data_IF_964812460184
#
_entry.id   IF_964812460184
#
_cell.length_a   1.000
_cell.length_b   1.000
_cell.length_c   1.000
_cell.angle_alpha   90.00
_cell.angle_beta   90.00
_cell.angle_gamma   90.00
#
_symmetry.space_group_name_H-M   'P 1'
#
loop_
_entity.id
_entity.type
_entity.pdbx_description
1 polymer ?
#
# COMPACT_ATOMS: atom_id res chain seq x y z
N UNK A 1 1.60 -51.14 30.64
CA UNK A 1 2.63 -50.56 29.83
C UNK A 1 3.15 -51.14 28.22
N UNK A 2 1.24 -52.01 27.95
CA UNK A 2 0.82 -52.34 26.40
C UNK A 2 0.57 -51.08 25.50
N UNK A 3 -0.10 -50.50 25.90
CA UNK A 3 -0.97 -49.66 24.94
C UNK A 3 0.10 -48.74 24.40
N UNK A 4 1.14 -48.41 24.63
CA UNK A 4 2.23 -46.84 23.94
C UNK A 4 3.18 -48.05 22.65
N UNK A 5 3.03 -48.81 22.45
CA UNK A 5 3.65 -49.55 21.67
C UNK A 5 3.18 -50.37 20.28
N UNK A 6 1.49 -50.48 20.45
CA UNK A 6 1.13 -50.44 19.41
C UNK A 6 0.86 -48.95 17.86
N UNK A 7 1.19 -47.73 18.62
CA UNK A 7 1.45 -46.81 17.72
C UNK A 7 2.38 -46.07 17.23
N UNK A 8 3.36 -47.19 17.15
CA UNK A 8 4.51 -47.29 16.16
C UNK A 8 4.28 -47.82 14.67
N UNK A 9 3.61 -49.39 14.80
CA UNK A 9 3.44 -50.02 13.88
C UNK A 9 2.35 -48.75 12.76
N UNK A 10 2.70 -48.77 11.61
CA UNK A 10 2.07 -48.37 10.32
C UNK A 10 1.75 -46.97 10.23
N UNK A 11 3.02 -45.98 10.14
CA UNK A 11 3.35 -45.28 9.47
C UNK A 11 3.62 -45.33 8.02
N UNK A 12 2.56 -45.25 7.31
CA UNK A 12 3.05 -45.50 5.87
C UNK A 12 3.90 -44.51 5.22
N UNK A 13 5.28 -45.12 4.65
CA UNK A 13 6.27 -44.18 4.02
C UNK A 13 5.83 -43.13 3.49
N UNK A 14 5.90 -41.70 3.80
CA UNK A 14 5.51 -40.81 3.05
C UNK A 14 6.01 -40.23 2.11
N UNK A 15 5.52 -40.57 0.70
CA UNK A 15 6.46 -39.90 -0.50
C UNK A 15 7.32 -38.12 -0.42
N UNK A 16 8.30 -38.65 -0.48
CA UNK A 16 9.18 -37.49 -1.00
C UNK A 16 9.41 -36.03 -2.19
N UNK A 17 8.91 -34.92 -1.56
CA UNK A 17 8.32 -34.30 -2.45
C UNK A 17 9.42 -32.93 -2.49
N UNK A 18 10.00 -32.83 -3.73
CA UNK A 18 10.99 -32.24 -3.86
C UNK A 18 9.86 -30.65 -4.85
N UNK A 19 10.19 -29.39 -4.67
CA UNK A 19 9.69 -28.49 -5.73
C UNK A 19 11.00 -27.47 -6.04
N UNK A 20 11.04 -27.67 -7.04
CA UNK A 20 12.04 -26.71 -8.09
C UNK A 20 11.47 -25.66 -8.84
N UNK A 21 11.71 -24.29 -8.43
CA UNK A 21 11.85 -23.23 -9.36
C UNK A 21 13.00 -22.76 -10.49
N UNK A 22 12.72 -22.81 -11.26
CA UNK A 22 13.59 -22.65 -12.24
C UNK A 22 14.00 -21.17 -12.27
N UNK A 23 15.70 -20.99 -12.71
CA UNK A 23 15.50 -19.63 -12.60
C UNK A 23 14.77 -18.46 -11.41
N UNK A 24 15.48 -18.76 -9.97
CA UNK A 24 14.56 -18.26 -9.17
C UNK A 24 14.86 -17.35 -8.88
N UNK A 25 14.35 -16.23 -9.24
CA UNK A 25 14.28 -14.50 -9.01
C UNK A 25 13.98 -14.39 -7.27
N UNK A 26 14.46 -13.26 -7.19
CA UNK A 26 14.97 -12.96 -5.40
C UNK A 26 13.12 -12.13 -5.44
N UNK A 27 12.83 -11.22 -6.37
CA UNK A 27 11.51 -11.06 -6.57
C UNK A 27 10.76 -11.15 -7.66
N UNK A 28 9.47 -11.53 -7.50
CA UNK A 28 8.62 -11.27 -8.64
C UNK A 28 7.33 -10.50 -8.56
N UNK A 29 7.17 -10.04 -9.76
CA UNK A 29 6.16 -8.77 -10.19
C UNK A 29 5.13 -9.05 -10.96
N UNK A 30 4.66 -8.55 -10.96
CA UNK A 30 3.43 -8.40 -11.88
C UNK A 30 3.44 -9.31 -13.53
N UNK A 31 2.83 -10.21 -14.13
CA UNK A 31 3.12 -11.21 -15.19
C UNK A 31 4.40 -12.01 -15.74
N UNK A 32 5.33 -12.03 -14.06
CA UNK A 32 6.62 -12.70 -14.18
C UNK A 32 6.17 -14.23 -14.22
N UNK A 33 6.45 -15.46 -14.42
CA UNK A 33 6.23 -16.07 -14.92
C UNK A 33 7.34 -17.11 -13.98
N UNK A 34 6.70 -18.30 -12.96
CA UNK A 34 6.87 -19.00 -11.88
C UNK A 34 6.91 -20.20 -12.40
N UNK A 35 7.59 -21.01 -13.03
CA UNK A 35 8.17 -22.10 -13.45
C UNK A 35 9.23 -23.12 -12.92
N UNK A 36 9.23 -24.44 -13.06
CA UNK A 36 9.72 -24.96 -12.72
C UNK A 36 8.97 -26.40 -12.84
N UNK A 37 9.81 -27.62 -11.80
CA UNK A 37 9.04 -29.22 -11.61
C UNK A 37 9.02 -29.49 -10.06
N UNK A 38 8.09 -30.46 -10.11
CA UNK A 38 7.94 -30.77 -9.09
C UNK A 38 8.41 -32.86 -8.65
N UNK A 39 9.68 -33.22 -8.13
CA UNK A 39 9.93 -33.83 -8.11
C UNK A 39 9.77 -35.43 -6.85
N UNK A 40 9.19 -36.32 -7.15
CA UNK A 40 8.62 -37.20 -6.22
C UNK A 40 9.23 -38.42 -6.40
N UNK A 41 9.50 -38.81 -5.05
CA UNK A 41 10.23 -39.97 -5.10
C UNK A 41 9.82 -41.14 -3.40
N UNK A 42 9.53 -42.30 -3.85
CA UNK A 42 8.87 -42.99 -2.87
C UNK A 42 9.65 -44.38 -2.50
N UNK A 43 9.62 -44.64 -1.13
CA UNK A 43 10.08 -46.02 -0.77
C UNK A 43 9.68 -47.28 -0.53
N UNK A 44 8.20 -47.56 -0.95
CA UNK A 44 7.35 -48.24 -1.23
C UNK A 44 6.06 -48.05 -2.49
N UNK A 45 5.82 -49.24 -3.16
CA UNK A 45 4.56 -48.92 -4.01
C UNK A 45 3.49 -48.21 -3.69
N UNK A 46 3.51 -46.82 -4.24
CA UNK A 46 2.51 -46.02 -3.98
C UNK A 46 1.32 -45.71 -4.62
N UNK A 47 0.38 -46.20 -4.28
CA UNK A 47 -1.30 -45.72 -4.82
C UNK A 47 -1.63 -44.69 -4.61
N UNK A 48 -2.08 -43.76 -5.96
CA UNK A 48 -2.20 -42.63 -5.86
C UNK A 48 -3.35 -42.24 -6.94
N UNK A 49 -4.20 -40.91 -6.74
CA UNK A 49 -5.62 -40.63 -7.74
C UNK A 49 -5.26 -39.46 -8.31
N UNK A 50 -4.76 -38.28 -7.50
CA UNK A 50 -4.30 -37.17 -7.85
C UNK A 50 -3.42 -36.12 -7.76
N UNK A 51 -2.75 -35.81 -8.76
CA UNK A 51 -1.33 -35.20 -8.22
C UNK A 51 -1.70 -33.49 -8.60
N UNK A 52 -1.84 -33.10 -7.63
CA UNK A 52 -2.54 -31.51 -7.81
C UNK A 52 -1.14 -30.45 -7.36
N UNK A 53 -0.59 -29.59 -8.65
CA UNK A 53 0.23 -28.52 -8.33
C UNK A 53 -0.57 -26.90 -8.39
N UNK A 54 -0.21 -26.48 -7.60
CA UNK A 54 -1.37 -25.03 -7.35
C UNK A 54 -0.10 -23.74 -7.29
N UNK A 55 -0.55 -22.58 -7.46
CA UNK A 55 0.22 -21.06 -7.08
C UNK A 55 -0.74 -20.74 -6.04
N UNK A 56 -0.68 -20.36 -5.03
CA UNK A 56 -1.71 -19.83 -3.99
C UNK A 56 -1.19 -18.68 -2.91
N UNK A 57 -1.86 -17.79 -3.34
CA UNK A 57 -1.35 -16.43 -2.03
C UNK A 57 -2.21 -16.67 -1.41
N UNK A 58 -1.98 -16.10 -0.16
CA UNK A 58 -2.72 -16.11 1.46
C UNK A 58 -2.26 -15.37 2.23
N UNK A 59 -3.13 -14.75 3.14
CA UNK A 59 -3.02 -13.48 4.02
C UNK A 59 -3.11 -14.22 5.00
N UNK A 60 -2.50 -14.35 6.07
CA UNK A 60 -2.46 -14.62 7.46
C UNK A 60 -2.37 -13.77 8.50
N UNK A 61 -3.74 -12.94 9.33
CA UNK A 61 -3.36 -11.96 10.57
C UNK A 61 -3.84 -13.04 12.03
N UNK A 62 -2.96 -12.22 12.89
CA UNK A 62 -3.98 -12.61 14.10
C UNK A 62 -3.41 -11.26 14.96
N UNK A 63 -4.87 -10.96 15.78
CA UNK A 63 -4.97 -9.89 16.91
C UNK A 63 -4.75 -10.78 18.12
N UNK A 64 -3.75 -10.03 19.11
CA UNK A 64 -3.58 -10.60 20.28
C UNK A 64 -4.76 -9.99 21.20
N UNK A 65 -5.59 -10.66 22.36
CA UNK A 65 -6.28 -9.97 23.27
C UNK A 65 -5.31 -9.97 24.99
N UNK A 66 -5.82 -8.66 25.42
CA UNK A 66 -5.72 -8.92 26.74
C UNK A 66 -6.79 -9.52 27.64
N UNK A 67 -6.92 -10.65 27.62
CA UNK A 67 -8.10 -11.60 28.41
C UNK A 67 -7.86 -11.60 29.90
N UNK A 68 -8.78 -10.52 30.44
CA UNK A 68 -8.86 -10.58 31.40
C UNK A 68 -9.74 -12.19 32.39
N UNK A 69 -10.44 -12.57 31.52
CA UNK A 69 -11.13 -14.13 31.51
C UNK A 69 -10.33 -15.02 31.23
N UNK A 70 -10.03 -16.48 31.95
CA UNK A 70 -10.19 -17.78 31.52
C UNK A 70 -10.12 -18.39 30.59
N UNK A 71 -11.52 -17.92 30.05
CA UNK A 71 -12.38 -19.03 28.98
C UNK A 71 -12.39 -18.24 27.51
N UNK A 72 -11.89 -17.37 27.20
CA UNK A 72 -11.87 -16.55 25.88
C UNK A 72 -10.44 -16.58 25.41
N UNK A 73 -10.53 -17.54 24.74
CA UNK A 73 -8.79 -17.77 23.39
C UNK A 73 -8.40 -16.04 23.14
N UNK A 74 -6.69 -16.36 24.21
CA UNK A 74 -5.68 -15.01 23.95
C UNK A 74 -5.84 -14.11 22.77
N UNK A 75 -5.94 -15.18 21.59
CA UNK A 75 -5.68 -14.38 20.42
C UNK A 75 -6.87 -14.98 19.08
N UNK A 76 -7.06 -13.77 18.58
CA UNK A 76 -7.87 -14.47 17.04
C UNK A 76 -7.25 -14.49 16.03
N UNK A 77 -7.48 -15.31 15.08
CA UNK A 77 -6.53 -15.44 13.65
C UNK A 77 -7.74 -15.26 12.23
N UNK A 78 -7.44 -14.80 11.31
CA UNK A 78 -8.01 -13.79 10.05
C UNK A 78 -7.26 -14.96 9.05
N UNK A 79 -7.97 -15.98 8.24
CA UNK A 79 -7.00 -16.02 6.83
C UNK A 79 -7.59 -16.01 5.68
N UNK A 80 -6.81 -15.15 4.82
CA UNK A 80 -7.85 -15.31 3.53
C UNK A 80 -6.94 -15.61 2.66
N UNK A 81 -7.91 -16.71 1.60
CA UNK A 81 -6.95 -17.29 0.29
C UNK A 81 -7.21 -16.55 -1.18
N UNK A 82 -6.57 -16.14 -0.97
CA UNK A 82 -6.52 -14.34 -2.35
C UNK A 82 -6.33 -15.21 -3.87
N UNK A 83 -5.69 -15.83 -4.24
CA UNK A 83 -4.83 -16.50 -5.17
C UNK A 83 -5.06 -17.77 -5.12
N UNK A 84 -5.40 -18.38 -6.13
CA UNK A 84 -5.62 -20.00 -6.62
C UNK A 84 -5.17 -20.11 -7.91
N UNK A 85 -3.88 -20.45 -8.86
CA UNK A 85 -3.78 -21.25 -9.96
C UNK A 85 -3.72 -22.61 -10.07
N UNK A 86 -4.31 -23.15 -10.67
CA UNK A 86 -4.03 -24.39 -10.76
C UNK A 86 -3.24 -24.66 -11.97
N UNK A 87 -1.90 -25.77 -12.02
CA UNK A 87 -1.60 -26.28 -13.20
C UNK A 87 -2.52 -27.36 -13.22
N UNK A 88 -3.05 -27.57 -15.32
CA UNK A 88 -3.75 -28.67 -15.63
C UNK A 88 -2.70 -29.85 -15.59
N UNK A 89 -3.24 -30.94 -15.04
CA UNK A 89 -2.63 -32.22 -14.78
C UNK A 89 -3.72 -33.48 -15.87
N UNK A 90 -2.80 -34.33 -16.61
CA UNK A 90 -3.72 -35.53 -17.01
C UNK A 90 -4.59 -36.29 -16.03
N UNK A 91 -5.70 -36.45 -16.43
CA UNK A 91 -6.20 -36.88 -15.57
C UNK A 91 -6.67 -38.47 -15.62
N UNK A 92 -6.12 -39.33 -14.47
CA UNK A 92 -6.21 -40.83 -15.01
C UNK A 92 -7.67 -41.44 -14.67
N UNK A 93 -8.40 -42.14 -15.57
CA UNK A 93 -9.47 -42.87 -14.95
C UNK A 93 -9.20 -43.88 -14.02
N UNK A 94 -7.89 -44.67 -13.20
CA UNK A 94 -7.63 -45.34 -12.89
C UNK A 94 -6.35 -45.42 -11.71
N UNK A 95 -6.43 -45.23 -10.64
CA UNK A 95 -5.42 -44.67 -9.11
C UNK A 95 -3.84 -45.10 -10.42
N UNK A 96 -2.65 -44.38 -10.02
CA UNK A 96 -1.86 -45.23 -10.35
C UNK A 96 -0.66 -45.47 -9.40
N UNK A 97 0.69 -45.85 -9.93
CA UNK A 97 1.03 -46.40 -8.79
C UNK A 97 2.50 -45.78 -9.32
N UNK A 98 3.20 -45.12 -8.19
CA UNK A 98 4.70 -44.57 -7.83
C UNK A 98 5.49 -45.52 -7.54
N UNK A 99 6.45 -46.40 -8.10
CA UNK A 99 7.57 -47.45 -7.31
C UNK A 99 8.65 -46.63 -7.06
N UNK A 100 9.44 -47.75 -6.32
CA UNK A 100 10.43 -47.21 -5.70
C UNK A 100 11.56 -47.39 -6.46
N UNK A 101 12.57 -46.13 -6.17
CA UNK A 101 14.33 -46.29 -7.22
C UNK A 101 13.50 -45.45 -8.60
N UNK A 102 12.27 -44.75 -8.66
CA UNK A 102 11.87 -43.78 -10.07
C UNK A 102 11.80 -42.47 -9.39
N UNK A 103 12.33 -41.74 -9.83
CA UNK A 103 11.74 -40.52 -10.11
C UNK A 103 10.94 -39.78 -11.03
N UNK A 104 9.74 -39.32 -10.51
CA UNK A 104 8.67 -38.62 -11.82
C UNK A 104 9.11 -37.09 -11.14
N UNK A 105 8.97 -36.48 -12.05
CA UNK A 105 8.92 -35.37 -12.89
C UNK A 105 7.37 -34.75 -13.02
N UNK A 106 7.54 -33.36 -12.61
CA UNK A 106 5.77 -32.79 -13.19
C UNK A 106 5.86 -31.32 -13.64
N UNK A 107 6.04 -30.66 -14.29
CA UNK A 107 6.30 -29.69 -14.99
C UNK A 107 5.57 -28.61 -14.10
N UNK A 108 5.30 -27.57 -13.80
CA UNK A 108 4.23 -26.06 -14.09
C UNK A 108 5.22 -25.03 -14.25
N UNK A 109 3.94 -24.14 -14.36
CA UNK A 109 3.94 -22.65 -15.24
C UNK A 109 2.75 -22.04 -14.55
N UNK A 110 3.49 -20.93 -14.10
CA UNK A 110 2.53 -20.32 -13.46
C UNK A 110 2.63 -18.16 -13.67
N UNK A 111 1.91 -17.93 -14.71
CA UNK A 111 1.83 -16.12 -14.37
C UNK A 111 1.37 -15.30 -13.22
N UNK A 112 1.92 -14.43 -12.77
CA UNK A 112 1.38 -13.73 -11.79
C UNK A 112 0.44 -12.79 -12.51
N UNK A 113 -0.82 -12.77 -11.92
CA UNK A 113 -1.84 -12.11 -12.98
C UNK A 113 -1.83 -10.83 -12.18
N UNK A 114 -2.72 -9.64 -13.56
CA UNK A 114 -2.43 -8.43 -13.25
C UNK A 114 -3.33 -7.80 -12.06
N UNK A 115 -4.27 -8.42 -11.53
CA UNK A 115 -5.44 -8.33 -11.09
C UNK A 115 -5.88 -9.79 -10.44
N UNK A 116 -6.97 -9.79 -9.24
CA UNK A 116 -7.34 -10.71 -8.82
C UNK A 116 -8.86 -11.46 -9.51
N UNK A 117 -9.42 -12.22 -9.88
CA UNK A 117 -10.60 -12.59 -9.96
C UNK A 117 -11.81 -11.85 -8.92
N UNK A 118 -12.61 -11.40 -9.26
CA UNK A 118 -14.19 -10.57 -8.60
C UNK A 118 -14.66 -11.54 -7.43
N UNK A 119 -14.34 -13.15 -7.24
CA UNK A 119 -14.24 -14.08 -6.36
C UNK A 119 -13.23 -13.70 -5.10
N UNK A 120 -12.38 -13.15 -5.64
CA UNK A 120 -11.29 -13.29 -4.21
C UNK A 120 -12.08 -12.17 -3.33
N UNK A 121 -12.68 -11.51 -3.60
CA UNK A 121 -13.44 -9.99 -2.61
C UNK A 121 -14.74 -10.39 -2.91
N UNK A 122 -15.57 -11.21 -1.89
CA UNK A 122 -16.88 -11.35 -1.46
C UNK A 122 -17.74 -10.71 -0.53
N UNK A 123 -17.03 -9.81 0.03
CA UNK A 123 -17.36 -9.19 1.01
C UNK A 123 -18.21 -7.84 0.47
N UNK A 124 -19.11 -7.38 1.69
CA UNK A 124 -19.61 -5.64 0.94
C UNK A 124 -18.19 -4.69 1.19
N UNK A 125 -18.34 -3.72 0.39
CA UNK A 125 -17.43 -2.67 0.44
C UNK A 125 -18.24 -1.65 0.52
N UNK A 126 -18.02 -0.08 1.67
CA UNK A 126 -18.70 1.06 1.30
C UNK A 126 -18.17 1.75 0.20
N UNK A 127 -17.16 1.51 -0.66
CA UNK A 127 -17.21 2.29 -1.69
C UNK A 127 -16.53 0.91 -3.01
N UNK A 128 -16.94 1.38 -4.48
CA UNK A 128 -16.07 0.80 -5.68
C UNK A 128 -14.52 0.76 -5.37
N UNK A 129 -14.10 1.95 -4.97
CA UNK A 129 -12.51 1.98 -5.08
C UNK A 129 -12.20 1.19 -3.85
N UNK A 130 -12.68 0.81 -2.49
CA UNK A 130 -12.03 -0.41 -1.98
C UNK A 130 -12.65 -1.78 -2.46
N UNK A 131 -13.32 -1.82 -2.98
CA UNK A 131 -13.24 -3.36 -3.97
C UNK A 131 -12.28 -3.29 -4.77
N UNK A 132 -11.98 -2.44 -5.44
CA UNK A 132 -11.09 -2.48 -7.17
C UNK A 132 -9.58 -2.25 -5.98
N UNK A 133 -9.33 -2.13 -5.18
CA UNK A 133 -8.22 -2.19 -4.19
C UNK A 133 -7.84 -3.69 -3.89
N UNK A 134 -8.90 -4.12 -3.12
CA UNK A 134 -9.10 -5.43 -2.66
C UNK A 134 -8.81 -6.50 -3.92
N UNK A 135 -8.85 -6.47 -4.88
CA UNK A 135 -8.84 -7.04 -6.46
C UNK A 135 -7.21 -6.74 -6.88
N UNK A 136 -6.84 -5.92 -6.05
CA UNK A 136 -5.10 -6.42 -6.38
C UNK A 136 -4.52 -7.21 -6.00
N UNK A 137 -3.26 -7.68 -6.26
CA UNK A 137 -2.46 -8.34 -5.51
C UNK A 137 -1.70 -7.89 -4.43
N UNK A 138 -1.91 -8.33 -3.35
CA UNK A 138 -1.14 -7.92 -2.40
C UNK A 138 0.59 -7.98 -1.99
N UNK A 139 1.90 -7.16 -1.70
CA UNK A 139 2.68 -7.67 -1.84
C UNK A 139 3.21 -8.80 -0.56
N UNK A 140 4.22 -9.24 -1.08
CA UNK A 140 4.73 -10.57 -0.05
C UNK A 140 4.83 -9.62 1.05
N UNK A 141 5.10 -10.03 2.64
CA UNK A 141 4.99 -9.18 3.53
C UNK A 141 5.46 -10.51 4.89
N UNK A 142 6.18 -10.47 5.80
CA UNK A 142 6.28 -11.33 7.25
C UNK A 142 7.06 -12.29 6.79
N UNK A 143 7.95 -12.62 5.31
CA UNK A 143 8.70 -13.87 4.96
C UNK A 143 10.33 -13.50 5.58
N UNK A 144 11.00 -14.11 6.44
CA UNK A 144 12.17 -13.65 7.19
C UNK A 144 13.03 -13.92 6.44
N UNK A 145 13.07 -14.15 5.17
CA UNK A 145 14.23 -14.83 4.81
C UNK A 145 15.22 -14.06 4.45
N UNK A 146 15.45 -12.39 4.25
CA UNK A 146 16.14 -11.90 3.45
C UNK A 146 16.62 -10.05 4.66
N UNK A 147 15.47 -9.30 4.25
CA UNK A 147 15.72 -8.28 4.62
C UNK A 147 14.36 -7.79 5.15
N UNK A 148 14.75 -7.06 6.19
CA UNK A 148 13.19 -6.36 7.09
C UNK A 148 12.32 -5.90 6.06
N UNK A 149 11.20 -6.17 6.08
CA UNK A 149 10.24 -5.46 5.68
C UNK A 149 8.93 -4.74 5.90
N UNK A 150 9.52 -4.63 7.56
CA UNK A 150 8.71 -3.79 9.04
C UNK A 150 6.97 -4.16 8.87
N UNK A 151 7.41 -5.25 8.61
CA UNK A 151 5.97 -6.34 8.78
C UNK A 151 5.78 -6.54 10.35
N UNK A 152 4.61 -6.39 10.72
CA UNK A 152 4.59 -6.76 12.50
C UNK A 152 4.50 -9.02 12.49
N UNK A 153 4.77 -8.78 13.36
CA UNK A 153 4.85 -10.66 13.67
C UNK A 153 2.85 -10.77 13.32
N UNK A 154 1.77 -9.56 13.47
CA UNK A 154 0.70 -10.19 13.45
C UNK A 154 0.19 -10.14 12.15
N UNK A 155 0.82 -9.72 10.93
CA UNK A 155 0.19 -9.74 9.31
C UNK A 155 1.20 -10.68 8.54
N UNK A 156 0.97 -11.52 7.75
CA UNK A 156 1.61 -12.19 6.62
C UNK A 156 1.26 -12.25 5.42
N UNK A 157 1.41 -11.88 4.10
CA UNK A 157 0.99 -12.65 3.42
C UNK A 157 1.98 -13.03 2.43
N UNK A 158 1.69 -14.48 1.75
CA UNK A 158 2.61 -15.10 1.46
C UNK A 158 2.18 -15.96 0.05
N UNK A 159 2.89 -15.77 -1.35
CA UNK A 159 2.30 -16.60 -2.33
C UNK A 159 3.51 -18.20 -2.78
N UNK A 160 3.06 -19.01 -2.82
CA UNK A 160 3.24 -19.95 -2.91
C UNK A 160 3.14 -21.37 -3.79
N UNK A 161 4.11 -22.46 -3.94
CA UNK A 161 4.06 -22.85 -5.02
C UNK A 161 3.49 -24.44 -4.19
N UNK A 162 2.99 -25.01 -4.02
CA UNK A 162 2.07 -25.75 -3.31
C UNK A 162 2.14 -27.34 -4.18
N UNK A 163 1.98 -28.28 -3.99
CA UNK A 163 2.35 -29.99 -4.53
C UNK A 163 1.52 -30.41 -3.80
N UNK A 164 0.57 -31.36 -3.97
CA UNK A 164 -0.03 -31.98 -3.27
C UNK A 164 -0.84 -33.68 -3.97
N UNK A 165 0.11 -34.96 -3.38
CA UNK A 165 -0.10 -35.95 -3.73
C UNK A 165 -1.89 -36.43 -3.14
N UNK A 166 -2.84 -37.00 -3.91
CA UNK A 166 -4.09 -36.82 -3.39
C UNK A 166 -4.44 -38.92 -3.69
N UNK A 167 -4.37 -39.40 -2.56
CA UNK A 167 -4.29 -40.89 -2.08
C UNK A 167 -5.73 -41.63 -3.39
N UNK A 168 -6.24 -42.93 -3.55
CA UNK A 168 -7.37 -43.38 -3.45
C UNK A 168 -8.34 -42.90 -2.56
N UNK A 169 -8.26 -42.64 -1.59
CA UNK A 169 -9.07 -42.47 -0.47
C UNK A 169 -9.57 -41.42 -0.71
N UNK A 170 -8.50 -40.34 -1.30
CA UNK A 170 -9.13 -39.07 -1.36
C UNK A 170 -8.58 -38.20 -0.30
N UNK A 171 -7.71 -38.93 0.63
CA UNK A 171 -6.68 -37.57 1.28
C UNK A 171 -6.00 -37.72 0.93
N UNK A 172 -4.67 -36.49 1.09
CA UNK A 172 -3.58 -36.01 1.34
C UNK A 172 -2.54 -36.55 1.54
N UNK A 173 -1.61 -37.86 0.82
CA UNK A 173 -0.04 -38.27 1.22
C UNK A 173 0.49 -37.52 1.59
N UNK A 174 0.66 -36.32 1.04
CA UNK A 174 1.98 -35.69 1.67
C UNK A 174 1.50 -34.07 0.61
N UNK A 175 1.81 -32.84 1.52
CA UNK A 175 1.64 -31.37 1.22
C UNK A 175 3.30 -31.08 1.51
N UNK A 176 3.59 -30.57 0.14
CA UNK A 176 4.74 -29.37 0.07
C UNK A 176 4.70 -28.42 -0.47
N UNK A 177 5.13 -27.37 0.31
CA UNK A 177 5.30 -25.74 -0.18
C UNK A 177 6.49 -25.04 -0.36
N UNK A 178 6.64 -24.14 -1.44
CA UNK A 178 7.88 -23.41 -1.76
C UNK A 178 7.43 -22.07 -1.85
N UNK A 179 8.18 -21.17 -0.86
CA UNK A 179 7.67 -19.65 -1.03
C UNK A 179 8.05 -19.24 -1.97
N UNK A 180 7.68 -18.08 -2.43
CA UNK A 180 7.75 -17.25 -3.53
C UNK A 180 7.71 -15.65 -3.34
N UNK A 181 8.75 -14.76 -3.44
CA UNK A 181 8.51 -13.23 -2.77
C UNK A 181 8.03 -12.80 -4.21
N UNK A 182 7.01 -11.84 -3.97
CA UNK A 182 6.14 -11.02 -4.68
C UNK A 182 5.86 -9.55 -4.36
N UNK A 183 6.28 -8.81 -5.34
CA UNK A 183 6.21 -7.40 -5.24
C UNK A 183 5.61 -7.33 -6.07
N UNK A 184 3.88 -6.98 -6.47
CA UNK A 184 3.24 -7.08 -7.43
C UNK A 184 2.99 -5.12 -8.17
N UNK A 185 2.94 -4.93 -9.31
CA UNK A 185 3.12 -3.68 -9.90
C UNK A 185 1.77 -2.65 -9.30
N UNK A 186 2.24 -1.37 -9.23
CA UNK A 186 1.40 -0.92 -7.96
C UNK A 186 1.27 0.72 -8.62
N UNK A 187 0.15 1.47 -9.41
CA UNK A 187 0.19 2.74 -10.19
C UNK A 187 0.14 3.34 -8.46
N UNK A 188 0.64 4.63 -9.23
CA UNK A 188 0.58 6.09 -8.13
C UNK A 188 -1.02 6.05 -8.22
N UNK A 189 -1.40 6.64 -7.22
CA UNK A 189 -2.52 6.82 -6.66
C UNK A 189 -3.06 8.48 -6.83
N UNK A 190 -4.46 8.85 -7.11
CA UNK A 190 -4.45 10.40 -7.06
C UNK A 190 -3.52 10.93 -5.74
N UNK A 191 -3.70 11.83 -5.19
CA UNK A 191 -3.25 12.90 -3.84
C UNK A 191 -4.42 12.51 -2.56
N UNK A 192 -4.01 12.73 -1.71
CA UNK A 192 -4.98 12.40 -0.63
C UNK A 192 -5.64 14.18 -0.42
N UNK A 193 -6.74 14.30 -0.11
CA UNK A 193 -7.41 15.42 0.26
C UNK A 193 -6.76 15.61 1.83
N UNK A 194 -6.04 16.64 2.12
CA UNK A 194 -5.47 16.77 3.64
C UNK A 194 -6.48 17.56 4.31
N UNK A 195 -7.80 18.41 3.61
CA UNK A 195 -8.47 19.16 4.17
C UNK A 195 -9.61 18.72 4.75
N UNK A 196 -9.90 17.16 4.39
CA UNK A 196 -10.59 16.35 6.01
C UNK A 196 -10.28 16.62 7.15
N UNK A 197 -11.43 17.38 7.87
CA UNK A 197 -11.15 17.85 9.07
C UNK A 197 -10.60 16.50 9.95
N UNK A 198 -10.93 14.76 9.44
CA UNK A 198 -10.60 13.66 10.00
C UNK A 198 -9.66 13.26 9.23
N UNK A 199 -8.53 13.60 8.82
CA UNK A 199 -6.88 13.39 8.33
C UNK A 199 -6.40 13.37 9.08
N UNK A 200 -5.41 12.64 8.93
CA UNK A 200 -4.35 12.27 10.15
C UNK A 200 -2.66 12.79 9.37
N UNK A 201 -3.08 13.56 8.19
CA UNK A 201 -2.36 14.55 7.70
C UNK A 201 -2.05 15.80 8.02
N UNK A 202 -1.11 16.36 8.12
CA UNK A 202 -0.39 17.59 8.51
C UNK A 202 0.55 18.05 7.64
N UNK A 203 -0.64 18.95 6.49
CA UNK A 203 0.26 19.83 5.31
C UNK A 203 0.58 20.87 5.71
N UNK A 204 0.28 21.58 6.33
CA UNK A 204 0.40 23.15 6.72
C UNK A 204 0.38 23.23 8.41
N UNK A 205 1.42 23.85 8.74
CA UNK A 205 1.73 24.59 10.41
C UNK A 205 1.69 25.89 10.87
N UNK A 206 0.85 26.27 11.71
CA UNK A 206 1.63 27.81 11.63
C UNK A 206 1.84 28.16 13.62
N UNK A 207 2.97 28.66 13.67
CA UNK A 207 3.41 29.23 15.14
C UNK A 207 3.57 30.48 15.25
N UNK A 208 3.39 31.23 16.32
CA UNK A 208 3.55 32.76 16.78
C UNK A 208 4.89 32.42 17.80
N UNK A 209 6.04 33.11 17.29
CA UNK A 209 7.30 33.54 17.21
C UNK A 209 7.62 34.52 18.53
N UNK A 210 8.13 33.83 19.44
CA UNK A 210 9.03 35.09 20.24
C UNK A 210 9.67 35.78 20.52
N UNK A 211 10.23 36.97 20.41
CA UNK A 211 11.35 37.56 20.50
C UNK A 211 12.02 37.19 21.79
N UNK A 212 13.45 37.18 22.31
CA UNK A 212 14.08 37.01 23.36
C UNK A 212 13.60 38.31 24.45
N UNK A 213 13.62 37.66 25.98
CA UNK A 213 13.37 38.05 26.82
C UNK A 213 11.66 38.87 27.10
N UNK A 214 11.23 39.20 28.35
CA UNK A 214 9.70 39.96 27.94
C UNK A 214 9.04 40.69 26.91
N UNK A 215 9.80 41.05 25.91
CA UNK A 215 9.95 41.86 24.25
C UNK A 215 8.80 41.54 23.96
N UNK A 216 7.63 40.83 23.99
CA UNK A 216 6.66 40.79 23.08
C UNK A 216 6.78 39.80 21.71
N UNK A 217 5.88 39.68 20.60
CA UNK A 217 6.27 39.08 19.54
C UNK A 217 6.77 39.21 18.38
N UNK A 218 7.50 38.30 18.09
CA UNK A 218 8.12 38.40 16.80
C UNK A 218 7.56 38.46 15.30
N UNK A 219 6.87 37.44 15.10
CA UNK A 219 6.31 37.26 13.97
C UNK A 219 5.09 35.82 14.19
N UNK A 220 4.81 35.63 12.55
CA UNK A 220 3.82 33.96 13.13
C UNK A 220 5.16 33.45 11.81
N UNK A 221 5.47 32.06 12.04
CA UNK A 221 5.99 31.09 11.08
C UNK A 221 5.29 30.23 10.86
N UNK A 222 4.82 30.05 9.24
CA UNK A 222 3.98 28.89 8.62
C UNK A 222 5.09 28.17 8.25
N UNK A 223 4.42 26.77 8.06
CA UNK A 223 5.54 25.83 6.78
C UNK A 223 4.06 24.89 6.35
N UNK A 224 5.08 24.81 4.96
CA UNK A 224 3.03 24.36 4.52
C UNK A 224 4.31 23.15 2.96
N UNK A 225 3.82 21.68 3.19
CA UNK A 225 4.69 21.21 1.75
C UNK A 225 3.53 20.41 1.35
N UNK A 226 3.76 20.08 -0.21
CA UNK A 226 2.40 19.01 -0.70
C UNK A 226 2.81 17.67 -0.82
N UNK A 227 1.96 17.13 -1.01
CA UNK A 227 2.10 15.39 -0.93
C UNK A 227 3.18 15.46 -1.89
N UNK A 228 4.52 14.25 -1.63
CA UNK A 228 5.50 13.76 -2.57
C UNK A 228 5.12 13.10 -3.45
N UNK A 229 5.39 13.32 -4.61
CA UNK A 229 5.25 12.14 -5.98
C UNK A 229 5.69 11.09 -5.25
N UNK A 230 5.12 9.41 -5.73
CA UNK A 230 5.40 8.26 -4.82
C UNK A 230 6.87 8.30 -5.29
N UNK A 231 7.01 7.36 -4.38
CA UNK A 231 8.54 6.71 -4.62
C UNK A 231 8.30 5.36 -5.58
N UNK A 232 8.95 5.18 -6.42
CA UNK A 232 8.36 3.90 -7.49
C UNK A 232 10.26 3.21 -7.20
N UNK A 233 9.39 2.03 -7.31
CA UNK A 233 10.19 0.90 -7.35
C UNK A 233 10.37 0.04 -8.69
N UNK A 234 12.21 0.33 -8.55
CA UNK A 234 11.75 -0.39 -10.43
C UNK A 234 11.69 -1.65 -10.70
N UNK A 235 11.62 -1.78 -11.87
CA UNK A 235 11.03 -3.46 -12.68
C UNK A 235 12.38 -4.15 -12.18
N UNK A 236 12.00 -5.39 -11.87
CA UNK A 236 13.30 -6.10 -11.00
C UNK A 236 14.19 -5.67 -9.69
N UNK A 237 13.20 -4.72 -9.02
CA UNK A 237 13.56 -4.56 -7.57
C UNK A 237 14.16 -5.02 -6.26
N UNK A 238 15.33 -4.69 -6.51
CA UNK A 238 16.96 -5.85 -5.70
C UNK A 238 16.72 -4.83 -4.41
N UNK A 239 16.25 -5.70 -3.20
CA UNK A 239 16.30 -4.94 -1.71
C UNK A 239 17.87 -5.32 -1.58
N UNK A 240 18.46 -4.06 -1.01
CA UNK A 240 19.93 -3.88 -1.05
C UNK A 240 20.43 -3.22 -1.62
N UNK A 241 20.23 -3.39 -3.00
CA UNK A 241 20.56 -3.04 -4.12
C UNK A 241 20.14 -1.16 -4.39
N UNK A 242 19.26 -1.93 -5.12
CA UNK A 242 18.48 -0.25 -5.61
C UNK A 242 18.38 1.40 -5.00
N UNK A 243 18.51 1.67 -5.21
CA UNK A 243 18.37 3.46 -4.47
C UNK A 243 17.05 3.93 -5.14
N UNK A 244 16.05 4.21 -3.91
CA UNK A 244 14.77 4.57 -4.59
C UNK A 244 14.54 6.01 -3.94
N UNK A 245 14.02 6.87 -4.49
CA UNK A 245 13.56 8.28 -3.59
C UNK A 245 12.98 8.92 -4.50
N UNK A 246 12.63 10.33 -3.74
CA UNK A 246 11.52 11.16 -3.98
C UNK A 246 11.86 12.58 -3.49
N UNK A 247 11.59 13.68 -3.67
CA UNK A 247 11.83 14.90 -2.99
C UNK A 247 10.53 15.75 -2.45
N UNK A 248 10.03 16.43 -1.63
CA UNK A 248 9.19 17.29 -1.42
C UNK A 248 10.14 18.38 -1.18
N UNK A 249 9.63 19.97 -1.40
CA UNK A 249 9.66 21.52 -0.41
C UNK A 249 8.83 21.45 0.31
N UNK A 250 9.37 22.48 1.66
CA UNK A 250 8.92 23.12 2.17
C UNK A 250 9.24 24.35 2.08
N UNK A 251 7.59 25.05 1.99
CA UNK A 251 7.54 26.25 1.62
C UNK A 251 7.25 26.86 3.12
N UNK A 252 8.22 27.85 3.54
CA UNK A 252 7.85 28.50 4.78
C UNK A 252 7.71 30.06 4.34
N UNK A 253 6.76 31.05 5.23
CA UNK A 253 6.12 32.25 5.71
C UNK A 253 6.47 32.82 6.59
N UNK A 254 6.94 33.93 6.79
CA UNK A 254 7.06 34.42 7.72
C UNK A 254 6.64 35.92 7.59
N UNK A 255 5.68 36.30 8.84
CA UNK A 255 4.39 37.48 8.91
C UNK A 255 5.12 38.22 9.90
N UNK A 256 6.18 39.49 10.05
CA UNK A 256 6.68 40.10 11.12
C UNK A 256 5.60 41.04 12.06
N UNK A 257 5.53 40.86 13.10
CA UNK A 257 4.46 41.47 13.92
C UNK A 257 4.47 42.95 14.12
N UNK A 258 5.89 43.81 13.35
CA UNK A 258 6.00 45.11 13.26
C UNK A 258 7.49 45.33 12.66
N UNK A 259 7.14 46.33 11.69
CA UNK A 259 8.12 46.45 10.86
C UNK A 259 9.55 46.94 11.24
N UNK A 260 10.57 46.13 10.55
CA UNK A 260 11.97 45.45 11.00
C UNK A 260 12.36 44.83 11.85
N UNK A 261 11.39 43.63 12.13
CA UNK A 261 11.36 42.06 12.59
C UNK A 261 11.68 41.31 11.21
N UNK A 262 13.43 40.85 11.40
CA UNK A 262 14.12 39.76 10.61
C UNK A 262 12.72 38.15 11.32
N UNK A 263 13.27 37.90 10.29
CA UNK A 263 12.82 35.83 10.30
C UNK A 263 13.68 35.40 11.20
N UNK A 264 12.97 34.25 11.97
CA UNK A 264 13.65 34.03 12.87
C UNK A 264 14.90 32.58 12.42
N UNK A 265 15.75 32.51 13.10
CA UNK A 265 17.60 31.56 12.63
C UNK A 265 16.62 30.27 12.17
N UNK A 266 16.50 29.29 11.64
CA UNK A 266 16.25 27.90 11.40
C UNK A 266 17.20 27.05 11.89
N UNK A 267 17.59 25.93 12.58
CA UNK A 267 18.40 25.37 12.92
C UNK A 267 18.77 24.18 12.35
N UNK A 268 17.40 23.21 12.44
CA UNK A 268 17.34 21.64 11.88
C UNK A 268 16.73 21.39 10.77
N UNK A 269 16.49 20.68 10.32
CA UNK A 269 15.36 19.71 9.23
C UNK A 269 15.64 18.16 9.45
N UNK A 270 14.67 17.72 9.78
CA UNK A 270 14.69 16.19 9.54
C UNK A 270 13.51 15.57 9.49
N UNK A 271 13.83 14.30 8.74
CA UNK A 271 13.17 13.84 8.09
C UNK A 271 12.94 12.76 8.85
N UNK A 272 11.49 11.59 8.84
CA UNK A 272 11.43 10.22 9.07
C UNK A 272 10.01 10.06 8.50
N UNK A 273 10.50 8.55 7.86
CA UNK A 273 9.63 7.63 7.04
C UNK A 273 8.65 6.92 7.97
N UNK A 274 6.93 7.36 8.31
CA UNK A 274 5.87 6.36 9.50
C UNK A 274 5.47 5.40 7.94
N UNK A 275 5.94 4.30 8.78
CA UNK A 275 5.05 3.00 8.20
C UNK A 275 4.22 2.56 9.17
N UNK A 276 3.09 2.29 8.07
CA UNK A 276 1.40 1.70 8.90
C UNK A 276 1.19 0.89 8.53
N UNK A 277 0.61 -0.38 9.38
CA UNK A 277 0.42 -1.79 8.90
C UNK A 277 -0.75 -1.80 9.75
N UNK A 278 -1.73 -2.07 9.14
CA UNK A 278 -3.11 -2.37 9.54
C UNK A 278 -3.02 -3.94 9.17
N UNK A 279 -4.27 -4.63 10.12
CA UNK A 279 -4.53 -6.01 10.42
C UNK A 279 -5.57 -6.40 11.10
N UNK A 280 -6.39 -7.45 10.19
CA UNK A 280 -7.87 -7.56 10.95
C UNK A 280 -8.15 -8.89 10.58
N UNK A 281 -8.89 -9.82 11.91
CA UNK A 281 -9.11 -11.13 11.11
C UNK A 281 -10.54 -11.27 10.41
N UNK A 282 -11.20 -9.96 10.06
CA UNK A 282 -12.47 -9.80 9.07
C UNK A 282 -11.80 -8.99 7.82
N UNK A 283 -12.66 -9.18 7.03
CA UNK A 283 -12.49 -8.49 5.78
C UNK A 283 -13.01 -6.81 6.26
N UNK A 284 -11.87 -5.95 5.83
CA UNK A 284 -12.63 -4.58 6.06
C UNK A 284 -13.24 -4.05 5.20
N UNK A 285 -14.66 -3.23 5.34
CA UNK A 285 -15.39 -2.32 4.85
C UNK A 285 -14.83 -0.78 3.79
N UNK A 286 -13.94 -0.77 4.21
CA UNK A 286 -13.35 0.82 3.84
C UNK A 286 -11.77 0.53 4.25
N UNK A 287 -11.25 1.54 3.91
CA UNK A 287 -9.59 2.36 3.71
C UNK A 287 -9.46 2.83 5.44
N UNK A 288 -8.75 1.83 6.04
CA UNK A 288 -8.18 1.78 7.51
C UNK A 288 -7.97 3.58 7.98
N UNK A 289 -8.18 3.92 8.97
CA UNK A 289 -8.40 5.37 9.70
C UNK A 289 -8.35 5.06 11.06
N UNK A 290 -7.31 5.86 11.73
CA UNK A 290 -6.33 5.77 12.60
C UNK A 290 -7.39 5.50 14.09
N UNK A 291 -8.60 6.25 13.86
CA UNK A 291 -9.57 5.88 14.61
C UNK A 291 -10.70 4.99 14.49
N UNK A 292 -10.35 3.97 13.75
CA UNK A 292 -11.07 2.61 13.69
C UNK A 292 -10.40 1.67 14.08
N UNK A 293 -9.22 1.39 14.77
CA UNK A 293 -8.30 0.69 15.50
C UNK A 293 -8.82 0.99 17.04
N UNK A 294 -9.53 1.75 17.58
CA UNK A 294 -9.93 1.94 19.09
C UNK A 294 -11.34 1.20 19.00
N UNK A 295 -12.10 1.08 18.46
CA UNK A 295 -13.48 1.01 18.27
C UNK A 295 -13.44 -0.46 17.88
N UNK A 296 -12.25 -1.22 17.13
CA UNK A 296 -12.73 -2.95 16.71
C UNK A 296 -11.70 -3.66 16.92
N UNK A 297 -12.26 -4.36 18.24
CA UNK A 297 -11.32 -5.72 18.73
C UNK A 297 -10.77 -6.57 17.70
N UNK A 298 -10.87 -6.44 16.60
CA UNK A 298 -11.00 -7.34 15.63
C UNK A 298 -9.82 -6.63 14.61
N UNK A 299 -9.50 -6.09 14.44
CA UNK A 299 -8.18 -5.03 14.03
C UNK A 299 -7.06 -4.46 15.01
N UNK A 300 -6.21 -4.53 14.19
CA UNK A 300 -4.79 -3.75 15.18
C UNK A 300 -4.27 -3.09 14.01
N UNK A 301 -3.22 -1.82 14.66
CA UNK A 301 -2.29 -1.00 13.97
C UNK A 301 -0.93 -1.60 14.20
N UNK A 302 -0.15 -1.59 13.85
CA UNK A 302 1.31 -1.76 14.07
C UNK A 302 2.41 -0.13 12.90
N UNK A 303 2.65 0.21 14.00
CA UNK A 303 3.56 1.60 13.48
C UNK A 303 4.71 2.02 14.07
N UNK A 304 5.32 2.00 12.82
CA UNK A 304 6.70 1.96 12.86
C UNK A 304 7.52 3.29 12.42
N UNK A 305 9.06 3.67 12.74
CA UNK A 305 9.25 5.19 11.93
C UNK A 305 11.21 4.73 11.56
N UNK A 306 11.44 4.56 10.57
CA UNK A 306 12.38 4.87 9.78
C UNK A 306 13.20 6.52 9.62
N UNK A 307 14.23 6.33 10.19
CA UNK A 307 14.79 8.21 9.95
C UNK A 307 15.33 8.22 8.78
N UNK A 308 15.16 9.20 7.94
CA UNK A 308 15.61 9.26 6.78
C UNK A 308 16.75 10.50 6.22
N UNK A 309 16.73 11.72 6.81
CA UNK A 309 17.74 12.82 7.20
C UNK A 309 17.16 13.21 8.04
N UNK A 310 18.66 14.23 8.28
CA UNK A 310 18.87 14.96 9.14
C UNK A 310 20.06 16.57 9.02
N UNK A 311 20.14 17.53 8.59
CA UNK A 311 20.61 18.74 8.88
C UNK A 311 20.29 20.03 9.17
N UNK A 312 21.45 21.05 8.85
CA UNK A 312 21.19 21.82 9.70
C UNK A 312 20.97 22.84 8.68
N UNK A 313 20.04 23.88 8.87
CA UNK A 313 19.49 24.61 8.05
C UNK A 313 19.63 25.83 8.65
N UNK A 314 20.81 26.44 9.09
CA UNK A 314 21.30 28.19 10.02
C UNK A 314 21.25 29.20 8.77
N UNK A 315 21.84 28.64 7.30
CA UNK A 315 21.88 29.15 6.31
C UNK A 315 20.66 29.57 5.31
N UNK A 316 19.74 29.37 5.88
CA UNK A 316 18.23 29.60 4.93
C UNK A 316 18.25 30.88 4.35
N UNK A 317 18.48 31.30 2.92
CA UNK A 317 17.82 32.36 2.54
C UNK A 317 16.75 32.75 2.31
N UNK A 318 16.20 33.91 3.36
CA UNK A 318 15.13 34.67 2.90
C UNK A 318 14.95 35.41 2.03
N UNK A 319 13.83 35.33 1.25
CA UNK A 319 12.86 36.54 0.02
C UNK A 319 11.87 37.70 1.03
N UNK A 320 12.30 38.71 1.11
CA UNK A 320 11.76 39.68 1.53
C UNK A 320 10.41 39.92 -0.03
N UNK A 321 8.97 40.42 0.81
CA UNK A 321 7.98 40.74 -0.48
C UNK A 321 7.29 42.12 0.07
N UNK A 322 7.52 43.08 -0.35
CA UNK A 322 7.07 44.04 0.34
C UNK A 322 5.90 44.04 -0.40
N UNK A 323 4.78 45.34 0.12
CA UNK A 323 3.37 45.92 -0.42
C UNK A 323 3.63 46.41 -1.75
N UNK A 324 3.33 46.18 -3.02
CA UNK A 324 3.07 46.59 -4.10
C UNK A 324 3.69 45.30 -5.07
N UNK A 325 3.79 43.99 -5.06
CA UNK A 325 4.76 42.84 -6.05
C UNK A 325 3.37 42.04 -6.38
N UNK A 326 2.20 41.95 -5.76
CA UNK A 326 1.20 41.14 -6.72
C UNK A 326 0.72 42.13 -8.03
N UNK A 327 0.95 42.02 -8.23
CA UNK A 327 0.95 42.21 -9.97
C UNK A 327 -0.36 42.84 -10.29
N UNK A 328 -1.10 43.89 -10.45
CA UNK A 328 -1.96 44.50 -11.48
C UNK A 328 -2.45 43.95 -12.64
N UNK A 329 -2.00 42.75 -13.25
CA UNK A 329 -2.40 42.18 -14.66
C UNK A 329 -3.92 41.70 -13.83
N UNK A 330 -5.09 42.57 -14.01
CA UNK A 330 -6.25 42.01 -14.09
C UNK A 330 -6.65 42.24 -15.41
N UNK A 331 -6.24 40.86 -16.15
CA UNK A 331 -6.78 40.83 -17.70
C UNK A 331 -8.49 40.46 -17.49
N UNK A 332 -9.16 41.41 -17.60
CA UNK A 332 -10.52 40.90 -17.42
C UNK A 332 -10.85 39.63 -19.06
N UNK A 333 -11.24 38.95 -18.33
CA UNK A 333 -11.81 37.95 -19.61
C UNK A 333 -12.06 36.47 -18.59
N UNK A 334 -13.91 36.77 -18.72
CA UNK A 334 -14.80 35.14 -18.19
C UNK A 334 -14.25 34.21 -19.02
N UNK A 335 -13.05 33.30 -18.33
CA UNK A 335 -13.25 31.89 -18.30
C UNK A 335 -12.50 31.72 -16.99
N UNK A 336 -13.67 30.53 -16.40
CA UNK A 336 -12.48 29.77 -15.61
C UNK A 336 -11.19 29.29 -15.15
N UNK A 337 -10.05 29.75 -14.93
CA UNK A 337 -8.65 29.40 -14.54
C UNK A 337 -8.03 28.94 -13.49
N UNK A 338 -8.27 28.33 -12.52
CA UNK A 338 -7.67 28.39 -11.08
C UNK A 338 -6.32 28.84 -11.35
N UNK A 339 -6.17 29.84 -9.90
CA UNK A 339 -5.05 30.89 -9.84
C UNK A 339 -3.82 29.62 -9.56
N UNK A 340 -2.89 30.09 -10.67
CA UNK A 340 -1.70 30.02 -10.39
C UNK A 340 -0.91 30.88 -9.44
N UNK A 341 -1.28 30.54 -7.82
CA UNK A 341 -0.59 31.46 -6.77
C UNK A 341 0.86 30.75 -6.35
N UNK A 342 2.14 30.83 -6.82
CA UNK A 342 2.66 30.50 -6.45
C UNK A 342 3.24 31.01 -4.89
N UNK A 343 2.67 31.73 -4.55
CA UNK A 343 2.81 32.55 -3.24
C UNK A 343 2.18 31.64 -2.25
N UNK A 344 2.47 30.97 -1.11
CA UNK A 344 2.36 30.21 0.17
C UNK A 344 0.69 31.42 0.87
N UNK A 345 -0.28 30.61 1.17
CA UNK A 345 -1.31 31.33 1.84
C UNK A 345 -0.90 32.05 2.69
N UNK A 346 -1.82 33.65 2.68
CA UNK A 346 -1.93 34.14 4.18
C UNK A 346 -1.90 33.69 5.37
N UNK A 347 -0.85 33.93 6.14
CA UNK A 347 -1.25 33.39 7.91
C UNK A 347 -2.22 34.07 8.31
N UNK A 348 -3.00 33.79 8.83
CA UNK A 348 -3.69 34.19 9.87
C UNK A 348 -3.70 35.61 10.78
N UNK A 349 -2.66 36.04 11.01
CA UNK A 349 -2.49 37.49 11.38
C UNK A 349 -1.40 38.29 10.21
N UNK A 350 -1.82 37.88 8.94
CA UNK A 350 -1.22 38.89 8.05
C UNK A 350 -2.28 40.20 8.36
N UNK A 351 -1.29 41.37 8.46
CA UNK A 351 -1.95 42.87 8.54
C UNK A 351 -1.58 43.98 7.61
N UNK A 352 -1.35 42.84 6.18
CA UNK A 352 -1.06 43.76 4.89
C UNK A 352 0.46 44.62 5.41
N UNK A 353 1.57 43.46 5.30
CA UNK A 353 2.61 44.24 5.65
C UNK A 353 3.69 43.11 5.26
N UNK A 354 5.12 43.97 4.34
CA UNK A 354 5.74 43.26 4.00
C UNK A 354 6.27 42.04 5.11
N UNK A 355 5.98 40.30 4.08
CA UNK A 355 6.18 39.34 4.71
C UNK A 355 7.41 38.61 4.27
N UNK A 356 8.21 37.62 4.36
CA UNK A 356 9.30 36.79 3.90
C UNK A 356 8.81 35.19 3.59
N UNK A 357 9.60 34.70 2.49
CA UNK A 357 9.51 33.17 2.35
C UNK A 357 11.11 32.47 2.31
N UNK A 358 10.85 31.09 2.44
CA UNK A 358 12.18 30.80 2.10
C UNK A 358 11.49 29.06 1.46
N UNK A 359 12.18 28.58 0.75
CA UNK A 359 11.96 27.16 0.39
C UNK A 359 13.29 26.07 1.01
N UNK A 360 12.54 25.18 1.61
CA UNK A 360 13.59 23.67 1.62
C UNK A 360 13.54 22.81 1.20
N UNK A 361 14.01 21.62 0.38
CA UNK A 361 14.48 20.77 -0.42
C UNK A 361 14.47 19.58 0.82
N UNK A 362 13.52 18.86 0.89
CA UNK A 362 13.62 17.86 1.75
C UNK A 362 13.96 16.36 0.41
N UNK A 363 15.04 15.77 0.71
CA UNK A 363 15.24 14.26 0.07
C UNK A 363 14.67 13.27 0.65
N UNK A 364 14.21 12.59 -0.17
CA UNK A 364 13.44 11.48 0.74
C UNK A 364 13.91 9.76 0.02
N UNK A 365 15.76 9.65 0.51
CA UNK A 365 15.87 8.01 0.37
C UNK A 365 15.18 7.17 0.85
N UNK A 366 14.95 6.33 0.38
CA UNK A 366 14.54 4.79 0.92
C UNK A 366 15.78 4.39 1.83
N UNK A 367 15.95 3.59 3.11
CA UNK A 367 17.43 3.24 3.56
C UNK A 367 17.19 1.78 2.69
N UNK A 368 18.40 1.37 2.33
CA UNK A 368 18.70 -0.11 1.28
C UNK A 368 18.88 -1.46 2.09
N UNK A 369 18.95 -1.07 3.35
CA UNK A 369 18.79 -2.27 4.44
C UNK A 369 17.01 -2.57 5.10
N UNK A 370 16.52 -2.23 3.97
CA UNK A 370 15.23 -2.65 4.15
C UNK A 370 14.56 -3.42 3.21
N UNK A 371 13.36 -3.98 3.00
CA UNK A 371 12.77 -4.61 1.79
C UNK A 371 11.34 -3.67 1.55
N UNK A 372 11.24 -2.27 0.70
CA UNK A 372 10.38 -1.92 0.32
C UNK A 372 9.20 -2.70 -0.10
N UNK A 373 7.75 -2.36 0.40
CA UNK A 373 6.73 -2.64 -0.52
C UNK A 373 5.61 -2.14 -0.85
N UNK A 374 4.93 -1.78 -2.15
CA UNK A 374 3.99 -0.73 -2.13
C UNK A 374 3.17 -0.77 -1.07
N UNK A 375 2.61 0.82 -1.38
CA UNK A 375 1.46 1.23 -0.76
C UNK A 375 0.28 0.48 -1.14
N UNK A 376 -0.45 -0.73 -0.06
CA UNK A 376 -1.93 -1.53 -0.72
C UNK A 376 -2.97 -1.22 0.57
N UNK A 377 -4.20 -2.06 -0.26
CA UNK A 377 -4.89 -2.59 0.52
C UNK A 377 -5.52 -4.10 0.23
N UNK A 378 -5.46 -4.65 0.93
CA UNK A 378 -6.65 -6.13 0.81
C UNK A 378 -7.45 -6.29 2.09
N UNK A 379 -8.52 -7.33 1.80
CA UNK A 379 -9.24 -7.36 2.80
C UNK A 379 -8.72 -7.49 4.20
N UNK A 380 -7.88 -8.19 4.24
CA UNK A 380 -7.20 -8.16 5.85
C UNK A 380 -6.09 -6.93 6.10
N UNK A 381 -5.36 -7.09 5.60
CA UNK A 381 -4.31 -5.96 5.55
C UNK A 381 -3.97 -4.59 4.69
N UNK A 382 -3.46 -3.71 5.18
CA UNK A 382 -3.15 -2.63 4.37
C UNK A 382 -1.76 -2.19 4.86
N UNK A 383 -0.69 -1.03 4.15
CA UNK A 383 0.40 -0.81 4.65
C UNK A 383 0.34 0.54 4.07
N UNK A 384 0.45 1.83 4.59
CA UNK A 384 0.49 3.32 4.22
C UNK A 384 1.71 3.61 4.68
N UNK A 385 2.59 4.72 4.18
CA UNK A 385 3.35 5.56 4.57
C UNK A 385 3.09 6.81 4.51
N UNK A 386 3.68 7.56 5.86
CA UNK A 386 3.52 8.96 5.60
C UNK A 386 5.36 9.46 5.88
N UNK A 387 5.28 10.98 5.41
CA UNK A 387 6.77 11.68 5.45
C UNK A 387 6.87 12.80 6.81
N UNK A 388 6.97 12.16 8.04
CA UNK A 388 7.11 13.17 8.99
C UNK A 388 8.21 14.41 8.75
N UNK A 389 8.17 15.83 9.03
CA UNK A 389 9.14 16.60 8.62
C UNK A 389 8.80 17.32 9.72
N UNK A 390 10.39 17.65 10.77
CA UNK A 390 9.95 18.41 11.80
C UNK A 390 11.38 19.39 11.48
N UNK A 391 11.25 20.87 11.85
CA UNK A 391 11.69 22.08 10.91
C UNK A 391 11.84 22.40 12.98
N UNK A 392 13.29 22.52 13.29
CA UNK A 392 14.08 23.59 14.45
C UNK A 392 14.01 24.65 14.21
N UNK A 393 13.37 25.79 15.04
CA UNK A 393 13.70 26.89 15.15
C UNK A 393 13.97 27.68 16.14
N UNK A 394 14.65 28.47 15.99
CA UNK A 394 15.58 29.36 17.50
C UNK A 394 14.46 29.95 17.99
N UNK A 395 13.98 30.30 19.38
CA UNK A 395 13.16 30.97 19.59
C UNK A 395 14.09 31.76 21.30
N UNK A 396 13.64 32.68 21.75
CA UNK A 396 13.93 33.08 23.03
C UNK A 396 13.66 32.08 24.58
N UNK A 397 13.08 31.01 24.18
CA UNK A 397 13.06 30.20 25.01
C UNK A 397 13.53 28.69 24.32
N UNK A 398 14.44 28.70 23.95
CA UNK A 398 15.49 28.09 23.53
C UNK A 398 14.36 27.40 21.95
N UNK A 399 15.11 25.89 21.28
CA UNK A 399 14.73 25.44 20.20
C UNK A 399 13.47 25.15 20.61
N UNK A 400 12.56 25.51 19.21
CA UNK A 400 11.13 25.15 18.80
C UNK A 400 11.06 24.27 17.90
N UNK A 401 10.37 23.28 17.78
CA UNK A 401 10.14 22.36 16.22
C UNK A 401 8.32 22.57 15.82
N UNK A 402 8.53 22.84 14.56
CA UNK A 402 7.59 22.79 13.90
C UNK A 402 7.41 21.43 12.88
N UNK A 403 5.96 20.90 13.11
CA UNK A 403 5.99 19.27 12.31
C UNK A 403 4.70 19.57 11.05
N UNK A 404 5.51 18.41 9.65
CA UNK A 404 4.13 18.75 9.34
C UNK A 404 4.68 16.76 8.78
N UNK A 405 2.96 16.23 8.95
CA UNK A 405 3.31 14.84 8.43
C UNK A 405 2.26 14.14 6.84
N UNK A 406 2.99 14.48 5.91
CA UNK A 406 2.45 14.52 4.61
C UNK A 406 2.24 12.70 4.31
N UNK A 407 0.80 12.82 2.90
CA UNK A 407 0.64 11.25 2.60
C UNK A 407 2.19 11.25 1.96
N UNK A 408 2.31 10.01 1.72
CA UNK A 408 3.39 9.22 0.92
C UNK A 408 3.11 7.66 0.15
N UNK A 409 3.21 7.55 -0.75
CA UNK A 409 3.28 6.22 -1.26
C UNK A 409 4.23 5.89 -2.00
N UNK A 410 4.27 4.54 -2.08
CA UNK A 410 5.39 3.69 -2.42
C UNK A 410 4.50 3.29 -4.14
N UNK A 411 4.87 3.37 -4.72
CA UNK A 411 4.69 2.78 -6.33
C UNK A 411 5.70 1.79 -6.93
N UNK A 412 5.13 0.49 -7.62
CA UNK A 412 5.80 -0.65 -8.00
C UNK A 412 5.87 -0.48 -9.42
N UNK A 413 7.08 -0.96 -10.04
CA UNK A 413 6.53 -1.25 -11.57
C UNK A 413 6.38 -2.31 -11.58
N UNK A 414 5.84 -2.82 -12.81
CA UNK A 414 6.16 -4.07 -13.17
C UNK A 414 7.16 -4.83 -14.12
N UNK A 415 6.63 -5.83 -14.48
CA UNK A 415 7.45 -6.76 -14.91
C UNK A 415 7.86 -6.16 -16.21
N UNK A 416 8.75 -6.38 -17.39
CA UNK A 416 9.48 -6.09 -18.43
C UNK A 416 7.72 -6.18 -19.80
N UNK A 417 7.37 -7.88 -19.31
CA UNK A 417 6.00 -8.11 -20.06
C UNK A 417 5.03 -7.56 -19.74
N UNK A 418 4.97 -6.83 -18.47
CA UNK A 418 3.83 -6.01 -17.83
C UNK A 418 4.07 -4.31 -18.57
N UNK A 419 5.20 -3.73 -18.37
CA UNK A 419 5.61 -2.70 -19.28
C UNK A 419 4.84 -2.33 -20.98
N UNK A 420 5.62 -3.81 -21.46
CA UNK A 420 5.28 -4.09 -22.82
C UNK A 420 4.20 -3.84 -23.09
N UNK A 421 2.98 -4.97 -22.41
CA UNK A 421 1.33 -4.88 -22.38
C UNK A 421 0.66 -3.82 -21.71
N UNK A 422 1.27 -3.07 -20.98
CA UNK A 422 0.61 -1.23 -20.87
C UNK A 422 0.76 -1.00 -22.04
N UNK A 423 2.13 -0.64 -22.92
CA UNK A 423 2.41 0.60 -24.05
C UNK A 423 1.17 -0.37 -25.05
N UNK A 424 1.03 -1.40 -25.17
CA UNK A 424 -0.01 -1.94 -26.35
C UNK A 424 -1.24 -1.82 -26.07
N UNK A 425 -1.52 -1.46 -24.42
CA UNK A 425 -2.91 -1.50 -24.39
C UNK A 425 -2.86 0.41 -24.33
N UNK A 426 -2.42 1.32 -24.52
CA UNK A 426 -2.25 2.72 -24.72
C UNK A 426 -2.84 2.97 -26.33
N UNK A 427 -1.79 2.11 -27.25
CA UNK A 427 -1.91 2.54 -28.93
C UNK A 427 -3.18 1.74 -28.94
N UNK A 428 -3.95 1.48 -28.51
CA UNK A 428 -5.09 0.77 -28.73
C UNK A 428 -6.14 1.70 -28.37
N UNK A 429 -6.10 2.57 -27.28
CA UNK A 429 -6.93 3.52 -27.28
C UNK A 429 -7.37 4.83 -28.03
N UNK A 430 -5.52 4.82 -28.11
CA UNK A 430 -4.75 6.04 -29.45
C UNK A 430 -5.83 5.90 -30.39
N UNK A 431 -5.80 4.61 -31.05
CA UNK A 431 -6.23 4.46 -32.23
C UNK A 431 -7.84 4.02 -32.41
N UNK A 432 -8.85 4.03 -31.37
CA UNK A 432 -10.20 4.43 -31.31
C UNK A 432 -10.77 5.53 -32.12
N UNK A 433 -11.04 5.27 -34.03
CA UNK A 433 -11.42 5.87 -34.55
C UNK A 433 -12.91 6.95 -34.24
N UNK A 434 -13.25 6.47 -32.70
CA UNK A 434 -15.05 6.86 -32.37
C UNK A 434 -14.49 8.12 -31.49
N UNK A 435 -13.36 8.31 -30.81
CA UNK A 435 -13.74 9.84 -30.11
C UNK A 435 -13.28 10.78 -31.47
N UNK A 436 -12.68 10.80 -32.40
CA UNK A 436 -12.94 11.64 -33.17
C UNK A 436 -14.24 12.03 -33.95
N UNK A 437 -15.26 11.54 -33.72
CA UNK A 437 -16.65 11.82 -34.35
C UNK A 437 -17.75 12.66 -33.20
N UNK A 438 -16.98 12.88 -31.76
CA UNK A 438 -17.68 13.42 -30.81
C UNK A 438 -17.48 14.72 -30.76
N UNK A 439 -16.52 15.40 -31.67
CA UNK A 439 -15.96 16.49 -31.56
C UNK A 439 -17.05 17.24 -32.49
N UNK A 440 -18.07 17.05 -33.38
CA UNK A 440 -18.56 17.99 -33.91
C UNK A 440 -20.40 17.77 -33.76
N UNK A 441 -21.05 17.96 -32.62
CA UNK A 441 -22.51 18.02 -32.41
C UNK A 441 -22.88 19.61 -31.78
N UNK A 442 -22.80 20.69 -32.30
CA UNK A 442 -23.16 21.82 -31.90
C UNK A 442 -24.68 22.13 -31.28
N UNK A 443 -24.97 21.95 -29.76
CA UNK A 443 -26.17 23.04 -29.51
C UNK A 443 -27.67 22.57 -29.73
N UNK A 444 -28.33 21.72 -29.27
CA UNK A 444 -29.94 21.56 -29.72
C UNK A 444 -30.80 20.97 -28.32
N UNK A 445 -31.69 21.56 -28.58
CA UNK A 445 -32.24 21.12 -27.21
C UNK A 445 -32.76 19.86 -27.24
N UNK A 446 -32.96 18.99 -26.29
CA UNK A 446 -34.03 17.68 -26.68
C UNK A 446 -34.00 17.91 -24.82
N UNK A 447 -35.44 17.86 -24.72
CA UNK A 447 -36.72 17.74 -23.60
C UNK A 447 -36.79 15.99 -22.92
N UNK A 448 -36.29 16.02 -21.78
CA UNK A 448 -36.67 14.85 -20.96
C UNK A 448 -37.94 13.96 -21.15
N UNK A 449 -37.96 13.01 -21.20
CA UNK A 449 -39.22 12.00 -21.44
C UNK A 449 -39.15 12.03 -20.13
N UNK A 450 -40.22 11.26 -19.44
CA UNK A 450 -40.81 10.59 -17.95
C UNK A 450 -40.31 9.24 -18.16
N UNK A 451 -40.15 8.49 -16.70
CA UNK A 451 -40.25 7.61 -16.46
C UNK A 451 -41.59 6.91 -16.03
N UNK A 452 -41.71 5.89 -16.59
CA UNK A 452 -42.92 5.04 -16.37
C UNK A 452 -42.56 3.22 -16.97
N UNK A 453 -43.23 2.15 -16.54
CA UNK A 453 -42.95 1.30 -16.48
C UNK A 453 -41.85 -0.05 -16.91
N UNK A 454 -41.77 -0.30 -15.42
CA UNK A 454 -41.18 -1.69 -15.30
C UNK A 454 -41.88 -2.74 -14.51
N UNK A 455 -42.20 -3.62 -14.99
CA UNK A 455 -43.12 -4.67 -14.37
C UNK A 455 -42.59 -5.29 -13.01
N UNK A 456 -43.85 -5.59 -12.08
CA UNK A 456 -43.82 -6.15 -10.70
C UNK A 456 -43.36 -7.75 -10.71
N UNK A 457 -42.25 -7.85 -10.03
CA UNK A 457 -42.03 -8.80 -9.38
C UNK A 457 -40.83 -9.01 -8.74
N UNK A 458 -40.89 -9.26 -7.28
CA UNK A 458 -39.85 -8.95 -5.84
C UNK A 458 -40.16 -7.87 -5.33
N UNK A 459 -41.07 -7.33 -4.99
CA UNK A 459 -41.55 -6.82 -2.73
C UNK A 459 -41.74 -8.19 -1.76
N UNK A 460 -41.08 -8.36 -1.19
CA UNK A 460 -40.11 -8.88 -0.13
C UNK A 460 -39.00 -9.13 0.70
N UNK A 461 -38.53 -8.37 1.62
CA UNK A 461 -38.89 -7.61 3.34
C UNK A 461 -37.87 -6.37 3.21
N UNK A 462 -38.79 -4.75 2.99
CA UNK A 462 -38.28 -3.88 3.68
C UNK A 462 -38.90 -4.02 5.24
N UNK A 463 -38.20 -3.80 6.27
CA UNK A 463 -39.08 -3.68 7.69
C UNK A 463 -37.82 -2.42 8.66
N UNK A 464 -38.51 -1.39 9.24
CA UNK A 464 -38.05 -0.13 9.47
C UNK A 464 -37.50 -0.16 10.43
N UNK A 465 -36.19 1.53 9.90
CA UNK A 465 -35.62 2.39 10.72
C UNK A 465 -36.41 2.90 11.71
N UNK A 466 -36.70 2.50 13.18
CA UNK A 466 -37.10 3.42 14.20
C UNK A 466 -36.02 4.57 14.68
N UNK A 467 -36.53 5.91 14.41
CA UNK A 467 -36.30 7.15 15.10
C UNK A 467 -35.47 6.75 16.76
#
# INVERSE_FOLDING_TARGET
MASKLRTLAMQQPKPHVTIIVDDEKTVYSTLDKVSGKVKIQVSVDTIWRDIDIQFVGNTKTFVDKMSMSPSLPMSISGTHHFLKLEQPMPRHSRPQVLQPGKIYEFPFSFTIPKKLLSKACKHETKHQSVHDAHLQLPPSIGAVDRCDDLAPVMSRVQYQVAARIISSSGNPLVTKTRDVCVIPAAEEQAPIDVQDPNSEFISRTEKVIRKSGFKGRLGSLSIEAEQPKSISLPTNYSPGKDIVSTMTTVRLRFDPAEEGCSPPCLTSLSSKLHVSTWHAVTPRLDFPKDKDVVYDIRAGLYSTSVKLSSCQVDSVSWTRHDEGEEDLHRQDSVISVQPKSDSSSPSTYCRGRAFYTAELVVPVFLPKNKTWVPTFHSCLVSRTYALDISLGVRSAVGTRTMKLKLPLQISAEGSVEYQADMIRGQQLVDHNPLQNLLGSLSTGDVTRPACLDLLPEYKVFTRPILA
#
